data_IF_599497954572
#
_entry.id   IF_599497954572
#
_cell.length_a   1.000
_cell.length_b   1.000
_cell.length_c   1.000
_cell.angle_alpha   90.00
_cell.angle_beta   90.00
_cell.angle_gamma   90.00
#
_symmetry.space_group_name_H-M   'P 1'
#
loop_
_entity.id
_entity.type
_entity.pdbx_description
1 polymer ?
#
# COMPACT_ATOMS: atom_id res chain seq x y z
N UNK A 1 37.36 32.31 44.06
CA UNK A 1 36.12 31.95 44.36
C UNK A 1 35.43 32.13 43.25
N UNK A 2 35.58 32.54 41.74
CA UNK A 2 34.90 32.84 41.22
C UNK A 2 35.68 32.39 39.57
N UNK A 3 36.38 30.81 39.91
CA UNK A 3 36.85 30.19 38.60
C UNK A 3 36.46 28.58 38.25
N UNK A 4 35.24 28.60 39.19
CA UNK A 4 35.05 27.04 38.81
C UNK A 4 33.23 26.28 38.30
N UNK A 5 32.68 27.13 37.73
CA UNK A 5 30.90 27.70 37.42
C UNK A 5 31.01 27.64 35.56
N UNK A 6 32.15 27.57 35.50
CA UNK A 6 32.35 27.99 33.37
C UNK A 6 32.55 26.35 33.18
N UNK A 7 32.78 25.85 33.49
CA UNK A 7 33.62 24.07 33.15
C UNK A 7 32.26 23.65 32.95
N UNK A 8 30.68 23.97 33.40
CA UNK A 8 29.91 22.70 33.41
C UNK A 8 28.51 22.43 32.18
N UNK A 9 28.82 24.05 31.93
CA UNK A 9 28.00 24.38 30.80
C UNK A 9 28.42 24.32 28.97
N UNK A 10 29.55 23.70 28.77
CA UNK A 10 30.58 23.26 27.26
C UNK A 10 30.44 22.03 26.95
N UNK A 11 29.35 20.96 27.87
CA UNK A 11 29.47 19.63 27.66
C UNK A 11 28.05 19.25 26.73
N UNK A 12 27.13 20.16 26.52
CA UNK A 12 25.43 20.00 26.56
C UNK A 12 25.09 20.71 25.20
N UNK A 13 26.77 20.98 24.18
CA UNK A 13 26.09 21.63 22.88
C UNK A 13 27.29 20.82 21.98
N UNK A 14 27.12 19.78 21.75
CA UNK A 14 28.12 18.98 20.79
C UNK A 14 28.22 17.93 20.80
N UNK A 15 26.06 17.29 20.39
CA UNK A 15 26.10 15.68 19.55
C UNK A 15 24.50 16.01 18.93
N UNK A 16 24.10 17.35 18.27
CA UNK A 16 23.46 17.32 17.64
C UNK A 16 23.75 16.73 16.58
N UNK A 17 24.72 15.80 16.28
CA UNK A 17 24.43 15.29 14.55
C UNK A 17 23.47 15.27 14.64
N UNK A 18 22.53 15.65 13.27
CA UNK A 18 21.59 15.13 12.59
C UNK A 18 22.26 14.34 11.78
N UNK A 19 21.75 12.82 12.32
CA UNK A 19 21.86 11.70 11.52
C UNK A 19 21.00 11.79 10.86
N UNK A 20 21.14 12.72 9.14
CA UNK A 20 20.15 12.34 8.30
C UNK A 20 20.88 10.89 8.08
N UNK A 21 20.06 10.41 8.40
CA UNK A 21 20.40 9.15 8.01
C UNK A 21 20.21 9.04 6.54
N UNK A 22 20.89 8.60 5.90
CA UNK A 22 20.82 8.32 4.37
C UNK A 22 20.21 7.64 3.76
N UNK A 23 18.84 8.22 3.61
CA UNK A 23 17.70 7.29 3.00
C UNK A 23 18.07 7.68 1.47
N UNK A 24 18.68 6.40 1.34
CA UNK A 24 20.33 6.32 -0.08
C UNK A 24 19.69 7.04 -0.67
N UNK A 25 20.24 7.20 -1.30
CA UNK A 25 19.95 7.84 -3.11
C UNK A 25 19.78 6.27 -4.10
N UNK A 26 19.19 5.45 -3.01
CA UNK A 26 19.15 3.69 -3.59
C UNK A 26 18.43 3.66 -4.82
N UNK A 27 18.72 3.69 -6.00
CA UNK A 27 17.82 2.86 -7.26
C UNK A 27 16.54 2.30 -6.59
N UNK A 28 15.46 2.32 -7.50
CA UNK A 28 14.25 1.84 -6.82
C UNK A 28 14.54 0.07 -6.93
N UNK A 29 14.46 -0.57 -5.69
CA UNK A 29 15.08 -2.21 -5.70
C UNK A 29 13.74 -2.56 -6.73
N UNK A 30 12.67 -2.20 -6.72
CA UNK A 30 11.52 -3.01 -7.33
C UNK A 30 11.86 -1.88 -8.95
N UNK A 31 11.19 -3.23 -10.11
CA UNK A 31 11.02 -2.65 -11.24
C UNK A 31 9.83 -4.02 -11.97
N UNK A 32 8.96 -3.26 -12.65
CA UNK A 32 8.18 -4.00 -13.29
C UNK A 32 8.49 -4.58 -14.32
N UNK A 33 8.28 -6.15 -14.47
CA UNK A 33 9.26 -6.23 -15.85
C UNK A 33 7.60 -7.42 -16.61
N UNK A 34 7.98 -7.53 -17.78
CA UNK A 34 7.09 -8.12 -18.51
C UNK A 34 6.74 -9.77 -17.96
N UNK A 35 5.91 -10.58 -17.93
CA UNK A 35 5.75 -12.08 -17.41
C UNK A 35 6.06 -12.74 -18.81
N UNK A 36 7.15 -13.73 -18.90
CA UNK A 36 7.35 -14.82 -19.50
C UNK A 36 6.12 -15.50 -19.89
N UNK A 37 5.88 -16.43 -20.97
CA UNK A 37 5.20 -17.23 -21.41
C UNK A 37 4.91 -18.58 -20.32
N UNK A 38 6.11 -18.97 -20.25
CA UNK A 38 6.31 -19.57 -19.04
C UNK A 38 6.28 -19.78 -17.85
N UNK A 39 6.05 -18.58 -17.58
CA UNK A 39 5.87 -17.57 -16.00
C UNK A 39 4.11 -17.84 -15.60
N UNK A 40 3.28 -17.58 -16.78
CA UNK A 40 2.25 -17.06 -16.49
C UNK A 40 1.32 -18.80 -16.17
N UNK A 41 1.73 -19.44 -15.91
CA UNK A 41 1.14 -20.65 -15.12
C UNK A 41 1.28 -20.41 -13.46
N UNK A 42 2.52 -20.11 -13.30
CA UNK A 42 2.60 -19.86 -11.76
C UNK A 42 2.34 -18.47 -10.95
N UNK A 43 2.02 -17.75 -12.01
CA UNK A 43 1.23 -15.90 -11.39
C UNK A 43 -0.10 -16.75 -12.00
N UNK A 44 -0.98 -17.03 -12.72
CA UNK A 44 -2.12 -17.48 -13.00
C UNK A 44 -2.69 -18.88 -12.96
N UNK A 45 -2.83 -19.47 -11.74
CA UNK A 45 -3.36 -20.92 -12.28
C UNK A 45 -4.09 -21.32 -12.20
N UNK A 46 -5.51 -20.45 -12.65
CA UNK A 46 -6.63 -21.07 -12.70
C UNK A 46 -6.38 -21.03 -13.98
N UNK A 47 -6.64 -21.88 -15.42
CA UNK A 47 -7.45 -22.25 -16.91
C UNK A 47 -8.50 -21.25 -17.42
N UNK A 48 -9.00 -20.73 -16.20
CA UNK A 48 -9.92 -19.59 -16.49
C UNK A 48 -9.11 -18.65 -17.04
N UNK A 49 -8.72 -17.68 -15.28
CA UNK A 49 -7.69 -16.67 -15.42
C UNK A 49 -6.73 -16.38 -16.23
N UNK A 50 -6.12 -17.72 -17.44
CA UNK A 50 -5.08 -17.74 -18.28
C UNK A 50 -5.60 -17.82 -19.32
N UNK A 51 -7.04 -18.09 -19.29
CA UNK A 51 -7.84 -17.57 -20.59
C UNK A 51 -7.73 -16.48 -21.25
N UNK A 52 -8.34 -15.73 -20.23
CA UNK A 52 -8.68 -14.38 -19.84
C UNK A 52 -7.84 -13.83 -20.65
N UNK A 53 -6.75 -13.60 -20.06
CA UNK A 53 -4.93 -13.03 -19.99
C UNK A 53 -4.52 -13.09 -21.41
N UNK A 54 -4.94 -14.39 -21.90
CA UNK A 54 -4.05 -15.09 -23.61
C UNK A 54 -5.37 -14.93 -25.07
N UNK A 55 -6.49 -14.05 -23.94
CA UNK A 55 -7.32 -13.74 -25.33
C UNK A 55 -7.39 -11.98 -25.85
N UNK A 56 -7.30 -12.48 -27.23
CA UNK A 56 -6.83 -11.07 -28.21
C UNK A 56 -7.73 -10.43 -28.48
N UNK A 57 -9.38 -10.98 -27.91
CA UNK A 57 -10.37 -10.29 -28.52
C UNK A 57 -11.57 -10.67 -27.50
N UNK A 58 -12.71 -9.62 -27.50
CA UNK A 58 -13.87 -10.09 -26.72
C UNK A 58 -14.27 -11.36 -26.85
N UNK A 59 -14.79 -11.76 -28.19
CA UNK A 59 -15.37 -13.10 -28.85
C UNK A 59 -14.36 -13.95 -28.19
N UNK A 60 -12.92 -13.61 -27.95
CA UNK A 60 -12.09 -14.69 -27.06
C UNK A 60 -12.68 -14.94 -25.85
N UNK A 61 -12.59 -14.03 -25.14
CA UNK A 61 -13.16 -13.85 -23.79
C UNK A 61 -14.27 -14.46 -23.53
N UNK A 62 -15.29 -14.04 -24.28
CA UNK A 62 -16.57 -14.51 -23.61
C UNK A 62 -16.59 -16.52 -23.90
N UNK A 63 -15.20 -17.12 -24.68
CA UNK A 63 -15.13 -18.33 -24.52
C UNK A 63 -14.36 -18.83 -22.98
N UNK A 64 -13.93 -18.12 -22.21
CA UNK A 64 -13.07 -18.58 -21.33
C UNK A 64 -14.28 -18.98 -20.37
N UNK A 65 -14.07 -19.95 -19.12
CA UNK A 65 -14.67 -20.42 -18.28
C UNK A 65 -15.30 -19.25 -16.93
N UNK A 66 -16.28 -18.81 -17.09
CA UNK A 66 -16.72 -18.08 -15.98
C UNK A 66 -15.75 -18.50 -14.10
N UNK A 67 -15.28 -17.52 -14.16
CA UNK A 67 -14.45 -17.64 -12.65
C UNK A 67 -15.34 -17.01 -11.99
N UNK A 68 -15.08 -17.90 -10.69
CA UNK A 68 -15.95 -17.51 -9.40
C UNK A 68 -15.59 -15.48 -9.23
N UNK A 69 -16.58 -14.82 -9.51
CA UNK A 69 -16.57 -13.20 -9.41
C UNK A 69 -15.86 -12.67 -8.29
N UNK A 70 -15.24 -13.92 -6.79
CA UNK A 70 -15.79 -13.06 -5.75
C UNK A 70 -14.30 -11.77 -5.29
N UNK A 71 -13.34 -12.06 -6.12
CA UNK A 71 -12.63 -10.63 -4.90
C UNK A 71 -11.61 -9.73 -6.13
N UNK A 72 -11.53 -10.14 -7.53
CA UNK A 72 -10.50 -9.59 -8.21
C UNK A 72 -11.91 -8.90 -9.44
N UNK A 73 -11.55 -7.42 -8.83
CA UNK A 73 -12.27 -6.56 -9.99
C UNK A 73 -11.89 -7.17 -11.35
N UNK A 74 -12.97 -7.85 -11.97
CA UNK A 74 -13.39 -8.60 -13.30
C UNK A 74 -11.73 -8.51 -13.93
N UNK A 75 -11.69 -9.76 -14.29
CA UNK A 75 -10.56 -10.14 -15.70
C UNK A 75 -11.34 -9.20 -17.10
N UNK A 76 -12.63 -8.85 -16.92
CA UNK A 76 -13.09 -7.80 -17.64
C UNK A 76 -12.03 -6.00 -17.86
N UNK A 77 -11.24 -6.30 -16.92
CA UNK A 77 -10.12 -5.40 -17.07
C UNK A 77 -8.55 -5.68 -17.89
N UNK A 78 -9.15 -6.48 -19.22
CA UNK A 78 -7.74 -6.43 -20.38
C UNK A 78 -6.83 -5.26 -20.16
N UNK A 79 -7.59 -4.32 -19.57
CA UNK A 79 -6.50 -2.92 -19.85
C UNK A 79 -5.53 -2.39 -18.37
N UNK A 80 -5.39 -3.61 -17.58
CA UNK A 80 -4.34 -3.59 -16.51
C UNK A 80 -3.32 -4.19 -17.17
N UNK A 81 -1.81 -2.80 -17.06
CA UNK A 81 -0.89 -3.47 -17.83
C UNK A 81 -0.30 -4.52 -16.56
N UNK A 82 -0.25 -4.30 -15.59
CA UNK A 82 0.24 -4.91 -14.25
C UNK A 82 -0.55 -7.06 -14.16
N UNK A 83 -1.25 -6.66 -15.16
CA UNK A 83 -1.53 -7.81 -15.06
C UNK A 83 -0.79 -9.04 -16.12
N UNK A 84 0.13 -8.63 -17.16
CA UNK A 84 0.96 -8.75 -17.65
C UNK A 84 2.43 -8.62 -16.91
N UNK A 85 2.57 -8.25 -15.85
CA UNK A 85 4.02 -7.83 -15.36
C UNK A 85 4.27 -8.82 -13.68
N UNK A 86 5.38 -8.89 -13.94
CA UNK A 86 5.86 -9.29 -12.45
C UNK A 86 6.60 -7.98 -11.87
N UNK A 87 6.58 -8.27 -10.42
CA UNK A 87 8.01 -7.32 -10.04
C UNK A 87 9.15 -7.98 -9.75
N UNK A 88 10.71 -7.39 -10.46
CA UNK A 88 11.61 -7.80 -10.25
C UNK A 88 12.53 -6.94 -8.98
N UNK A 89 13.26 -7.88 -7.86
CA UNK A 89 13.93 -7.19 -7.02
C UNK A 89 15.13 -7.15 -7.69
N UNK A 90 15.65 -5.81 -7.68
CA UNK A 90 17.20 -5.60 -8.64
C UNK A 90 18.38 -6.61 -8.46
N UNK A 91 18.20 -6.80 -6.80
CA UNK A 91 19.28 -7.06 -6.61
C UNK A 91 19.51 -8.32 -6.31
N UNK A 92 18.02 -8.83 -6.94
CA UNK A 92 17.82 -10.63 -6.28
C UNK A 92 17.13 -11.26 -7.67
N UNK A 93 17.32 -11.41 -9.06
CA UNK A 93 16.54 -11.77 -10.15
C UNK A 93 16.69 -13.21 -10.01
N UNK A 94 16.83 -14.28 -9.26
CA UNK A 94 16.87 -15.61 -9.05
C UNK A 94 15.36 -15.20 -8.07
N UNK A 95 15.24 -14.39 -7.61
CA UNK A 95 13.76 -14.59 -6.74
C UNK A 95 12.69 -14.84 -7.74
N UNK A 96 12.51 -14.71 -9.09
CA UNK A 96 11.51 -14.53 -9.97
C UNK A 96 11.96 -16.41 -11.12
N UNK A 97 12.64 -16.96 -10.86
CA UNK A 97 12.70 -18.17 -11.24
C UNK A 97 11.70 -18.97 -11.40
N UNK A 98 11.38 -19.82 -12.14
CA UNK A 98 9.97 -20.63 -12.16
C UNK A 98 9.55 -21.22 -11.09
N UNK A 99 10.44 -21.24 -10.19
CA UNK A 99 10.52 -22.75 -9.25
C UNK A 99 10.12 -21.48 -7.74
N UNK A 100 10.86 -20.57 -7.81
CA UNK A 100 10.37 -19.85 -6.29
C UNK A 100 9.01 -18.91 -6.10
N UNK A 101 8.33 -19.25 -4.98
CA UNK A 101 7.20 -17.71 -4.56
C UNK A 101 7.53 -17.60 -3.14
N UNK A 102 7.12 -16.55 -3.17
CA UNK A 102 7.44 -15.68 -1.82
C UNK A 102 6.33 -16.09 -0.79
N UNK A 103 5.26 -16.30 -1.28
CA UNK A 103 3.91 -17.24 -0.84
C UNK A 103 4.24 -18.42 -0.17
N UNK A 104 5.50 -19.17 -0.74
CA UNK A 104 5.38 -20.19 -0.39
C UNK A 104 6.32 -20.32 1.03
N UNK A 105 7.85 -18.97 0.78
CA UNK A 105 8.79 -18.88 1.34
C UNK A 105 8.11 -18.08 2.99
N UNK A 106 6.96 -17.58 2.58
CA UNK A 106 6.49 -16.96 3.53
C UNK A 106 5.76 -18.18 4.81
N UNK A 107 5.17 -19.15 3.95
CA UNK A 107 4.17 -20.15 4.80
C UNK A 107 5.53 -20.55 5.50
N UNK A 108 6.86 -21.20 5.13
CA UNK A 108 8.08 -21.52 5.62
C UNK A 108 8.35 -21.29 6.62
N UNK A 109 8.57 -19.61 6.56
CA UNK A 109 9.39 -18.31 7.54
C UNK A 109 8.18 -18.53 8.85
N UNK A 110 6.59 -18.91 8.73
CA UNK A 110 5.79 -18.40 9.59
C UNK A 110 5.26 -19.77 10.61
N UNK A 111 6.06 -20.93 9.91
CA UNK A 111 5.92 -22.21 10.70
C UNK A 111 4.75 -22.40 11.35
N UNK A 112 4.57 -22.54 12.23
CA UNK A 112 3.43 -22.79 13.21
C UNK A 112 3.20 -21.48 13.98
N UNK A 113 3.26 -20.52 13.64
CA UNK A 113 3.06 -19.10 13.85
C UNK A 113 1.54 -18.65 13.39
N UNK A 114 0.92 -17.09 13.94
CA UNK A 114 -0.36 -17.32 13.50
C UNK A 114 0.74 -16.06 12.56
N UNK A 115 -0.30 -15.25 11.37
CA UNK A 115 -0.09 -14.30 10.94
C UNK A 115 -1.21 -13.32 11.78
N UNK A 116 -1.59 -12.16 12.23
CA UNK A 116 -2.04 -11.14 12.57
C UNK A 116 -2.08 -10.00 12.32
N UNK A 117 -3.19 -9.37 11.42
CA UNK A 117 -2.80 -8.04 10.69
C UNK A 117 -4.07 -7.29 11.29
N UNK A 118 -3.78 -5.94 11.90
CA UNK A 118 -4.40 -4.79 12.58
C UNK A 118 -4.38 -4.03 11.34
N UNK A 119 -5.45 -3.17 11.14
CA UNK A 119 -4.97 -1.63 10.94
C UNK A 119 -6.58 -1.26 10.07
N UNK A 120 -6.65 -0.02 9.10
CA UNK A 120 -8.02 0.23 8.31
C UNK A 120 -7.74 -0.55 7.04
N UNK A 121 -8.89 -0.31 6.33
CA UNK A 121 -9.31 -0.53 5.22
C UNK A 121 -8.65 -1.33 4.07
N UNK A 122 -7.42 -0.73 3.57
CA UNK A 122 -6.36 -1.25 3.26
C UNK A 122 -5.61 -2.28 3.58
N UNK A 123 -5.46 -2.24 4.80
CA UNK A 123 -5.09 -3.73 5.90
C UNK A 123 -5.55 -5.03 5.71
N UNK A 124 -6.87 -4.98 5.75
CA UNK A 124 -7.94 -5.48 4.88
C UNK A 124 -7.84 -6.57 3.43
N UNK A 125 -7.23 -5.38 2.84
CA UNK A 125 -7.67 -5.70 1.49
C UNK A 125 -6.17 -6.20 0.98
N UNK A 126 -4.79 -5.21 1.34
CA UNK A 126 -3.47 -6.43 1.45
C UNK A 126 -3.49 -7.56 1.75
N UNK A 127 -4.17 -8.05 3.21
CA UNK A 127 -4.29 -8.94 3.78
C UNK A 127 -5.04 -10.24 2.85
N UNK A 128 -6.14 -9.75 2.19
CA UNK A 128 -7.02 -10.18 1.05
C UNK A 128 -6.74 -11.20 0.24
N UNK A 129 -6.02 -9.38 -0.52
CA UNK A 129 -4.49 -10.18 -1.52
C UNK A 129 -3.74 -11.22 -1.37
N UNK A 130 -3.18 -11.14 0.16
CA UNK A 130 -2.09 -12.44 0.25
C UNK A 130 -2.65 -13.69 0.37
N UNK A 131 -3.70 -13.20 0.99
CA UNK A 131 -4.51 -14.68 1.29
C UNK A 131 -5.08 -14.98 0.31
N UNK A 132 -5.89 -14.42 -0.88
CA UNK A 132 -6.28 -14.95 -2.59
C UNK A 132 -4.77 -16.29 -3.03
N UNK A 133 -3.41 -15.34 -3.07
CA UNK A 133 -2.60 -16.01 -3.67
C UNK A 133 -2.28 -17.08 -2.82
N UNK A 134 -2.12 -17.15 -1.50
CA UNK A 134 -1.88 -18.26 -0.72
C UNK A 134 -3.10 -19.78 -0.63
N UNK A 135 -4.52 -18.95 -0.93
CA UNK A 135 -5.60 -20.15 -0.87
C UNK A 135 -5.04 -20.88 -3.05
N UNK A 136 -4.63 -20.27 -4.05
CA UNK A 136 -4.44 -20.13 -5.04
C UNK A 136 -3.27 -21.12 -5.07
N UNK A 137 -1.98 -21.20 -4.13
CA UNK A 137 -1.22 -22.14 -4.02
C UNK A 137 -1.17 -23.47 -3.08
N UNK A 138 -2.63 -23.56 -2.05
CA UNK A 138 -3.12 -23.97 -0.99
C UNK A 138 -2.10 -24.32 -0.06
N UNK A 139 -1.38 -23.24 0.45
CA UNK A 139 -1.04 -22.95 1.56
C UNK A 139 -1.59 -22.13 2.76
N UNK A 140 -1.57 -22.65 3.92
CA UNK A 140 -2.47 -22.11 4.95
C UNK A 140 -2.19 -21.69 5.82
N UNK A 141 -1.73 -20.47 6.29
CA UNK A 141 -1.41 -20.05 6.96
C UNK A 141 -1.54 -18.53 7.57
N UNK A 142 -3.20 -18.44 7.39
CA UNK A 142 -3.97 -17.19 7.89
C UNK A 142 -5.03 -17.80 8.92
N UNK A 143 -4.35 -17.04 10.06
CA UNK A 143 -5.09 -17.15 11.35
C UNK A 143 -5.63 -15.98 11.94
N UNK A 144 -6.39 -15.55 11.49
CA UNK A 144 -7.12 -14.90 12.14
C UNK A 144 -7.06 -13.25 11.19
N UNK A 145 -8.09 -12.74 10.92
CA UNK A 145 -8.19 -10.93 10.12
C UNK A 145 -9.04 -10.58 11.49
N UNK A 146 -8.74 -10.08 12.30
CA UNK A 146 -9.38 -9.16 13.45
C UNK A 146 -9.16 -7.69 13.05
N UNK A 147 -10.38 -7.50 12.26
CA UNK A 147 -10.51 -6.07 12.36
C UNK A 147 -12.01 -5.62 12.73
N UNK A 148 -11.95 -5.40 14.06
CA UNK A 148 -13.47 -5.36 14.54
C UNK A 148 -13.91 -3.93 14.12
N UNK A 149 -15.61 -4.31 12.90
CA UNK A 149 -15.54 -3.19 12.14
C UNK A 149 -15.68 -1.60 12.86
N UNK A 150 -16.17 -1.58 14.37
CA UNK A 150 -15.85 -0.87 14.92
C UNK A 150 -15.09 0.01 15.59
N UNK A 151 -13.86 -0.47 15.05
CA UNK A 151 -12.15 0.30 15.02
C UNK A 151 -11.94 0.93 14.04
N UNK A 152 -12.36 0.78 13.23
CA UNK A 152 -11.94 1.65 11.57
C UNK A 152 -12.08 2.92 11.98
N UNK A 153 -12.91 3.43 12.31
CA UNK A 153 -13.58 5.06 11.91
C UNK A 153 -13.02 5.49 13.74
N UNK A 154 -12.98 4.52 15.15
CA UNK A 154 -12.36 5.12 16.48
C UNK A 154 -10.94 5.49 16.03
N UNK A 155 -10.34 4.90 15.07
CA UNK A 155 -8.77 5.35 14.90
C UNK A 155 -8.75 6.66 13.81
N UNK A 156 -10.00 7.53 14.08
CA UNK A 156 -10.03 8.75 13.14
C UNK A 156 -9.56 9.93 14.29
N UNK A 157 -8.20 10.18 13.68
CA UNK A 157 -7.48 11.43 13.88
C UNK A 157 -8.59 12.25 14.26
N UNK A 158 -10.01 12.55 14.16
CA UNK A 158 -10.66 13.47 14.78
C UNK A 158 -11.52 13.34 15.61
N UNK A 159 -11.39 12.30 16.38
CA UNK A 159 -11.76 12.18 17.65
C UNK A 159 -10.94 12.49 18.46
N UNK A 160 -11.61 13.54 19.45
CA UNK A 160 -10.58 13.72 20.79
C UNK A 160 -10.14 12.57 21.86
N UNK A 161 -11.28 11.53 21.68
CA UNK A 161 -11.70 10.68 22.68
C UNK A 161 -10.57 9.70 22.55
N UNK A 162 -9.96 9.75 21.16
CA UNK A 162 -8.78 8.43 20.43
C UNK A 162 -8.29 7.93 21.52
N UNK A 163 -7.38 8.79 22.40
CA UNK A 163 -6.68 8.06 23.37
C UNK A 163 -6.74 6.82 24.01
N UNK A 164 -8.08 6.60 24.71
CA UNK A 164 -8.57 5.63 25.55
C UNK A 164 -8.77 4.46 24.50
N UNK A 165 -9.15 4.34 22.94
CA UNK A 165 -9.83 4.47 21.86
C UNK A 165 -8.20 3.38 21.82
N UNK A 166 -7.39 3.78 21.74
CA UNK A 166 -5.75 3.20 21.21
C UNK A 166 -5.61 2.22 22.02
N UNK A 167 -5.81 2.52 23.74
CA UNK A 167 -5.17 1.56 24.59
C UNK A 167 -6.02 0.30 24.85
N UNK A 168 -7.77 0.58 24.54
CA UNK A 168 -8.55 -0.91 24.53
C UNK A 168 -8.23 -1.50 22.96
N UNK A 169 -7.64 -0.75 21.93
CA UNK A 169 -7.10 -1.61 20.75
C UNK A 169 -5.99 -2.18 21.20
N UNK A 170 -4.89 -1.76 21.88
CA UNK A 170 -3.67 -2.75 21.97
C UNK A 170 -3.80 -3.50 23.08
N UNK A 171 -4.49 -3.42 23.90
CA UNK A 171 -5.18 -4.49 25.15
C UNK A 171 -5.49 -5.67 23.85
N UNK A 172 -6.32 -5.51 23.53
CA UNK A 172 -7.06 -6.83 22.32
C UNK A 172 -6.19 -7.12 20.98
N UNK A 173 -4.89 -6.34 20.61
CA UNK A 173 -3.96 -6.85 19.86
C UNK A 173 -3.10 -7.87 20.81
N UNK A 174 -2.77 -7.45 21.40
CA UNK A 174 -1.55 -7.93 22.80
C UNK A 174 -2.44 -9.35 22.87
N UNK A 175 -3.91 -9.52 23.42
CA UNK A 175 -4.50 -10.78 23.62
C UNK A 175 -4.68 -11.50 22.57
N UNK A 176 -4.88 -11.15 21.66
CA UNK A 176 -4.72 -12.14 19.98
C UNK A 176 -3.83 -12.16 19.79
N UNK A 177 -2.41 -11.42 20.33
CA UNK A 177 -1.13 -12.15 19.93
C UNK A 177 -0.86 -13.60 20.25
N UNK A 178 -1.44 -13.44 21.91
CA UNK A 178 -1.11 -15.08 23.02
C UNK A 178 -2.15 -16.06 22.45
N UNK A 179 -2.97 -15.93 21.83
CA UNK A 179 -3.83 -17.01 21.28
C UNK A 179 -3.28 -18.32 20.91
N UNK A 180 -1.69 -18.00 19.93
CA UNK A 180 -1.41 -19.04 19.08
C UNK A 180 0.07 -19.25 20.16
N UNK A 181 0.09 -20.52 21.01
CA UNK A 181 0.90 -20.79 22.23
C UNK A 181 2.61 -21.00 21.15
N UNK A 182 2.43 -21.33 20.25
CA UNK A 182 3.96 -20.49 19.19
C UNK A 182 4.54 -19.58 18.90
N UNK A 183 3.60 -18.50 19.17
CA UNK A 183 3.71 -17.40 18.92
C UNK A 183 2.94 -16.53 17.87
N UNK A 184 3.26 -15.34 17.29
CA UNK A 184 2.40 -14.54 16.01
C UNK A 184 3.24 -13.38 16.06
N UNK A 185 3.18 -13.53 14.06
CA UNK A 185 3.76 -12.14 13.78
C UNK A 185 2.50 -10.83 13.94
N UNK A 186 2.48 -10.49 14.42
CA UNK A 186 1.85 -9.52 14.39
C UNK A 186 1.80 -8.06 13.81
N UNK A 187 1.06 -7.14 12.45
CA UNK A 187 1.33 -6.57 11.96
C UNK A 187 0.57 -5.69 12.12
N UNK A 188 0.97 -4.45 12.48
CA UNK A 188 -0.35 -3.14 12.77
C UNK A 188 0.15 -1.99 11.16
N UNK A 189 -0.78 -1.53 10.63
CA UNK A 189 -1.10 -0.71 9.92
C UNK A 189 -1.47 0.44 10.22
N UNK A 190 -1.22 1.79 9.50
CA UNK A 190 -2.56 3.13 9.98
C UNK A 190 -1.50 4.35 9.44
N UNK A 191 -2.16 4.75 8.47
CA UNK A 191 -1.95 5.92 7.75
C UNK A 191 -2.67 6.60 6.90
N UNK A 192 -3.65 5.94 6.36
CA UNK A 192 -4.80 6.46 5.30
C UNK A 192 -5.37 7.47 5.72
N UNK A 193 -6.15 7.40 7.13
CA UNK A 193 -7.05 8.42 7.33
C UNK A 193 -6.37 9.62 7.88
N UNK A 194 -5.05 9.48 8.23
CA UNK A 194 -4.29 10.71 8.86
C UNK A 194 -4.04 12.08 7.46
N UNK A 195 -4.63 13.03 7.98
CA UNK A 195 -4.42 14.03 6.56
C UNK A 195 -3.56 15.34 7.78
N UNK A 196 -2.70 15.40 8.73
CA UNK A 196 -2.02 16.02 9.31
C UNK A 196 -0.95 15.25 10.32
N UNK A 197 -0.52 15.75 10.08
CA UNK A 197 1.31 15.26 10.98
C UNK A 197 1.65 15.45 12.25
N UNK A 198 1.23 16.24 13.08
CA UNK A 198 0.92 16.39 14.61
C UNK A 198 -0.17 15.02 15.22
N UNK A 199 -0.86 14.74 14.63
CA UNK A 199 -2.19 13.82 15.12
C UNK A 199 -1.45 12.70 14.47
N UNK A 200 -0.90 12.26 13.32
CA UNK A 200 0.06 10.67 12.68
C UNK A 200 0.66 10.57 14.34
N UNK A 201 2.21 11.60 14.43
CA UNK A 201 2.60 11.49 15.33
C UNK A 201 2.15 11.12 16.94
N UNK A 202 0.85 11.58 17.39
CA UNK A 202 0.73 11.36 18.08
C UNK A 202 -0.03 9.46 18.29
N UNK A 203 -0.34 9.58 17.02
CA UNK A 203 -1.03 8.32 17.33
C UNK A 203 0.06 7.09 16.77
N UNK A 204 1.00 7.33 16.28
CA UNK A 204 2.38 6.15 16.12
C UNK A 204 3.05 5.99 17.66
N UNK A 205 3.05 6.43 18.63
CA UNK A 205 3.09 6.66 20.15
C UNK A 205 2.42 5.26 20.55
N UNK A 206 1.00 4.99 20.80
CA UNK A 206 0.34 4.14 21.09
C UNK A 206 0.62 3.12 20.27
N UNK A 207 0.50 2.80 18.87
CA UNK A 207 0.65 2.10 18.01
C UNK A 207 2.00 1.52 18.20
N UNK A 208 3.13 2.06 18.38
CA UNK A 208 4.52 1.29 18.65
C UNK A 208 4.45 0.40 20.06
N UNK A 209 3.78 1.23 20.82
CA UNK A 209 3.98 0.69 22.54
C UNK A 209 3.24 -0.37 22.29
N UNK A 210 2.49 -0.75 21.55
CA UNK A 210 1.08 -2.14 21.09
C UNK A 210 1.75 -3.11 20.56
N UNK A 211 2.68 -3.03 19.75
CA UNK A 211 3.46 -3.78 19.09
C UNK A 211 4.96 -4.27 20.01
N UNK A 212 5.43 -3.08 21.00
CA UNK A 212 6.48 -3.68 21.77
C UNK A 212 5.94 -4.52 22.98
N UNK A 213 4.44 -4.11 23.11
CA UNK A 213 3.85 -5.09 24.27
C UNK A 213 3.71 -6.57 23.71
N UNK A 214 3.37 -6.55 22.47
CA UNK A 214 3.41 -8.06 22.04
C UNK A 214 4.62 -8.55 21.81
N UNK A 215 5.70 -8.19 21.66
CA UNK A 215 7.21 -8.78 21.22
C UNK A 215 7.32 -9.46 23.04
N UNK A 216 6.96 -8.20 23.85
CA UNK A 216 7.25 -8.51 24.98
C UNK A 216 6.15 -9.88 25.95
N UNK A 217 5.28 -10.07 25.48
CA UNK A 217 4.68 -11.12 25.78
C UNK A 217 4.43 -12.31 25.53
N UNK A 218 5.19 -12.96 23.90
CA UNK A 218 5.61 -14.02 23.78
C UNK A 218 6.81 -14.03 23.30
N UNK A 219 7.88 -14.61 23.75
CA UNK A 219 9.26 -14.53 23.24
C UNK A 219 9.27 -14.88 21.74
N UNK A 220 8.90 -15.81 20.99
CA UNK A 220 8.28 -16.08 19.38
C UNK A 220 7.96 -14.99 18.46
N UNK A 221 7.19 -14.41 19.42
CA UNK A 221 6.10 -12.86 18.61
C UNK A 221 7.32 -12.38 17.59
N UNK A 222 6.65 -11.40 16.43
CA UNK A 222 7.58 -10.84 15.62
C UNK A 222 6.70 -9.79 15.36
N UNK A 223 6.94 -8.37 15.89
CA UNK A 223 6.03 -7.35 15.76
C UNK A 223 6.59 -6.02 14.60
N UNK A 224 5.69 -6.03 13.74
CA UNK A 224 5.64 -5.60 12.27
C UNK A 224 4.96 -4.32 12.33
N UNK A 225 5.00 -3.14 11.59
CA UNK A 225 4.15 -2.13 11.22
C UNK A 225 4.53 -1.68 9.75
N UNK A 226 3.83 -2.33 9.07
CA UNK A 226 3.34 -1.81 7.58
C UNK A 226 3.10 -0.22 7.28
N UNK A 227 4.02 0.05 6.33
CA UNK A 227 3.73 1.54 5.74
C UNK A 227 2.30 1.57 5.00
N UNK A 228 2.00 2.74 4.97
CA UNK A 228 0.69 2.88 4.27
C UNK A 228 0.94 2.66 3.09
N UNK A 229 -0.28 1.93 2.04
CA UNK A 229 0.24 2.30 0.32
C UNK A 229 0.27 3.09 -0.11
N UNK A 230 0.74 2.86 -1.46
CA UNK A 230 0.73 4.58 -2.12
C UNK A 230 -0.95 5.10 -2.31
N UNK A 231 -0.59 5.95 -2.48
CA UNK A 231 -2.07 6.83 -2.66
C UNK A 231 -1.88 7.25 -4.25
N UNK A 232 -2.98 6.77 -4.66
CA UNK A 232 -3.40 7.21 -6.10
C UNK A 232 -4.57 8.19 -5.67
N UNK A 233 -4.88 8.84 -6.76
CA UNK A 233 -5.81 10.20 -6.87
C UNK A 233 -6.43 9.84 -8.62
N UNK A 234 -7.72 9.48 -8.58
CA UNK A 234 -8.49 9.36 -9.39
C UNK A 234 -8.22 10.95 -11.07
N UNK A 235 -7.83 10.50 -11.68
CA UNK A 235 -8.02 10.90 -13.17
C UNK A 235 -8.29 10.55 -14.68
N UNK A 236 -8.24 11.90 -15.35
CA UNK A 236 -9.14 11.47 -16.41
C UNK A 236 -8.39 10.38 -17.09
N UNK A 237 -6.56 10.56 -17.21
CA UNK A 237 -5.80 10.08 -17.98
C UNK A 237 -5.15 8.50 -17.16
N UNK A 238 -4.89 8.50 -16.13
CA UNK A 238 -4.33 7.53 -15.33
C UNK A 238 -3.03 7.39 -15.30
N UNK A 239 -1.91 7.03 -14.73
CA UNK A 239 -0.37 6.48 -14.76
C UNK A 239 0.01 7.44 -14.15
N UNK A 240 1.82 7.24 -14.32
CA UNK A 240 2.84 8.29 -14.10
C UNK A 240 2.66 9.72 -15.03
N UNK A 241 2.99 10.93 -14.46
CA UNK A 241 3.04 12.06 -15.17
C UNK A 241 4.69 11.78 -16.56
N UNK A 242 5.54 10.68 -16.23
CA UNK A 242 6.52 10.44 -17.16
C UNK A 242 5.67 9.12 -18.00
N UNK A 243 4.92 8.90 -18.13
CA UNK A 243 4.16 7.97 -19.22
C UNK A 243 3.76 8.83 -20.37
N UNK A 244 3.45 9.91 -19.78
CA UNK A 244 3.05 11.32 -20.95
C UNK A 244 4.16 11.62 -21.30
N UNK A 245 4.54 11.66 -22.24
CA UNK A 245 6.28 12.26 -23.37
C UNK A 245 6.40 13.24 -22.78
N UNK A 246 6.98 13.29 -21.79
CA UNK A 246 7.46 14.42 -20.88
C UNK A 246 8.32 15.44 -21.39
N UNK A 247 8.56 14.68 -22.72
CA UNK A 247 9.73 15.58 -23.92
C UNK A 247 8.52 16.59 -24.33
N UNK A 248 7.06 16.32 -24.48
CA UNK A 248 6.30 17.36 -24.50
C UNK A 248 5.80 18.74 -23.49
N UNK A 249 6.32 18.37 -22.19
CA UNK A 249 6.68 18.86 -20.79
C UNK A 249 7.39 20.29 -20.66
N UNK A 250 7.26 21.60 -21.03
CA UNK A 250 8.66 22.10 -20.71
C UNK A 250 9.22 21.95 -19.63
N UNK A 251 10.32 22.06 -20.17
CA UNK A 251 11.91 21.59 -19.51
C UNK A 251 12.11 22.40 -17.60
N UNK A 252 10.99 23.09 -17.45
CA UNK A 252 11.73 24.00 -16.27
C UNK A 252 11.28 22.96 -15.25
N UNK A 253 12.59 22.64 -14.51
CA UNK A 253 12.31 22.18 -12.96
C UNK A 253 10.88 22.99 -11.98
N UNK A 254 10.06 22.28 -12.21
CA UNK A 254 8.77 22.38 -11.30
C UNK A 254 9.57 22.71 -9.75
N UNK A 255 9.39 24.37 -9.62
CA UNK A 255 9.22 24.97 -8.18
C UNK A 255 8.36 24.06 -7.20
N UNK A 256 8.46 24.11 -5.60
CA UNK A 256 7.57 24.17 -4.79
C UNK A 256 6.09 24.82 -4.79
N UNK A 257 5.83 26.09 -5.66
CA UNK A 257 5.01 26.81 -5.97
C UNK A 257 4.84 26.47 -7.47
N UNK A 258 5.42 26.19 -8.28
CA UNK A 258 4.80 25.60 -9.55
C UNK A 258 4.29 24.37 -9.47
N UNK A 259 4.33 23.33 -7.99
CA UNK A 259 3.38 22.06 -8.00
C UNK A 259 2.19 22.84 -7.03
N UNK A 260 2.24 23.85 -6.09
CA UNK A 260 1.19 24.13 -5.86
C UNK A 260 -0.05 24.93 -7.14
N UNK A 261 1.02 26.14 -8.18
CA UNK A 261 0.25 26.35 -9.47
C UNK A 261 -0.10 25.08 -10.11
N UNK A 262 0.33 24.21 -10.18
CA UNK A 262 0.16 22.90 -11.12
C UNK A 262 -1.58 22.16 -10.20
N UNK A 263 -1.31 22.38 -8.85
CA UNK A 263 -2.39 21.47 -8.34
C UNK A 263 -3.71 22.80 -8.17
N UNK A 264 -3.42 24.27 -8.46
CA UNK A 264 -4.69 25.07 -9.40
C UNK A 264 -4.79 25.04 -10.62
N UNK A 265 -3.73 25.03 -11.59
CA UNK A 265 -4.18 24.45 -12.55
C UNK A 265 -4.91 23.26 -13.21
N UNK A 266 -4.68 22.08 -12.36
CA UNK A 266 -5.30 21.19 -12.43
C UNK A 266 -6.75 21.11 -11.88
N UNK A 267 -6.93 21.92 -10.34
CA UNK A 267 -8.37 22.15 -10.05
C UNK A 267 -9.25 23.47 -11.37
N UNK A 268 -7.96 23.96 -11.79
CA UNK A 268 -9.16 25.18 -12.70
C UNK A 268 -9.12 24.20 -14.30
N UNK A 269 -8.27 23.23 -14.65
CA UNK A 269 -8.11 22.47 -15.67
C UNK A 269 -9.54 22.04 -15.31
N UNK A 270 -9.48 21.12 -14.23
CA UNK A 270 -10.86 20.09 -13.69
C UNK A 270 -12.22 20.76 -13.73
N UNK A 271 -12.26 22.18 -13.60
CA UNK A 271 -13.55 23.31 -13.08
C UNK A 271 -13.72 23.55 -14.55
N UNK A 272 -12.57 23.70 -15.71
CA UNK A 272 -13.16 24.04 -16.81
C UNK A 272 -13.90 22.81 -17.84
N UNK A 273 -13.08 21.58 -17.51
CA UNK A 273 -13.65 20.53 -18.17
C UNK A 273 -15.29 20.24 -17.68
N UNK A 274 -15.26 19.92 -16.34
CA UNK A 274 -16.68 20.43 -15.60
C UNK A 274 -17.85 21.81 -16.28
N UNK A 275 -16.92 22.36 -16.35
CA UNK A 275 -17.70 22.97 -16.98
C UNK A 275 -18.28 23.49 -18.63
N UNK A 276 -17.06 22.82 -18.97
CA UNK A 276 -17.63 22.53 -20.58
C UNK A 276 -18.81 21.57 -20.91
N UNK A 277 -18.33 20.44 -19.88
CA UNK A 277 -19.79 19.44 -19.36
C UNK A 277 -21.25 20.03 -19.42
N UNK A 278 -21.10 20.64 -18.43
CA UNK A 278 -22.88 21.44 -18.03
C UNK A 278 -22.99 22.46 -19.32
N UNK A 279 -22.35 22.65 -20.40
CA UNK A 279 -22.60 23.35 -21.02
C UNK A 279 -22.82 22.55 -22.84
N UNK A 280 -22.45 21.59 -22.85
CA UNK A 280 -22.98 20.97 -24.09
C UNK A 280 -23.20 19.45 -23.81
N UNK A 281 -24.49 19.44 -24.34
CA UNK A 281 -25.65 17.53 -24.40
C UNK A 281 -24.47 17.08 -25.49
N UNK A 282 -23.29 16.61 -24.98
CA UNK A 282 -22.68 15.46 -26.08
C UNK A 282 -22.50 13.97 -25.16
N UNK A 283 -23.61 13.58 -25.50
CA UNK A 283 -24.32 12.49 -25.07
C UNK A 283 -22.89 10.85 -25.25
N UNK A 284 -21.94 11.58 -25.97
CA UNK A 284 -20.48 10.52 -26.19
C UNK A 284 -19.42 10.77 -24.70
N UNK A 285 -19.78 11.59 -24.50
CA UNK A 285 -18.51 11.99 -23.21
C UNK A 285 -18.59 10.74 -21.86
N UNK A 286 -19.70 9.91 -21.73
CA UNK A 286 -19.90 9.07 -21.02
C UNK A 286 -19.23 7.75 -20.62
N UNK A 287 -17.93 7.80 -21.40
CA UNK A 287 -16.90 6.83 -21.15
C UNK A 287 -15.39 7.81 -20.88
N UNK A 288 -15.43 8.63 -20.30
CA UNK A 288 -14.73 9.43 -19.62
C UNK A 288 -14.01 7.56 -18.63
N UNK A 289 -13.32 7.15 -18.56
CA UNK A 289 -12.70 6.49 -17.78
C UNK A 289 -11.26 6.81 -17.04
N UNK A 290 -11.84 7.18 -15.95
CA UNK A 290 -10.96 7.72 -14.98
C UNK A 290 -10.51 6.39 -14.48
N UNK A 291 -9.07 6.82 -14.44
CA UNK A 291 -7.57 5.76 -13.82
C UNK A 291 -7.53 6.28 -12.84
N UNK A 292 -6.96 5.67 -11.84
CA UNK A 292 -5.68 6.11 -10.69
C UNK A 292 -4.61 6.64 -11.43
N UNK A 293 -3.89 7.61 -10.46
CA UNK A 293 -2.84 8.07 -10.79
C UNK A 293 -2.04 8.44 -9.33
N UNK A 294 -0.61 8.06 -9.59
CA UNK A 294 0.24 8.20 -8.34
C UNK A 294 -0.06 9.51 -8.19
N UNK A 295 -0.08 9.63 -6.70
CA UNK A 295 0.37 10.85 -5.71
C UNK A 295 1.19 12.20 -5.86
N UNK A 296 2.69 11.16 -6.83
CA UNK A 296 3.76 11.49 -6.59
C UNK A 296 4.43 10.92 -8.17
N UNK A 297 4.99 12.04 -8.94
CA UNK A 297 5.82 11.49 -9.86
C UNK A 297 6.40 11.09 -9.61
N UNK A 298 7.21 9.83 -10.68
CA UNK A 298 8.51 9.17 -10.83
C UNK A 298 9.81 9.98 -10.62
N UNK A 299 10.75 10.17 -10.08
CA UNK A 299 12.21 10.56 -10.31
C UNK A 299 12.27 9.83 -11.45
N UNK A 300 13.65 9.98 -12.10
CA UNK A 300 14.69 9.53 -13.21
C UNK A 300 14.82 8.13 -12.69
N UNK A 301 14.84 8.04 -11.19
CA UNK A 301 15.21 6.78 -10.31
C UNK A 301 13.94 5.51 -10.49
N UNK A 302 13.14 6.15 -10.57
CA UNK A 302 11.88 5.21 -10.79
C UNK A 302 11.27 4.98 -9.36
N UNK A 303 11.81 5.30 -8.20
CA UNK A 303 11.13 5.91 -6.66
C UNK A 303 11.61 6.79 -6.58
N UNK A 304 10.40 7.36 -5.42
CA UNK A 304 10.48 8.77 -4.73
C UNK A 304 10.52 8.41 -3.26
N UNK A 305 10.83 9.53 -2.67
CA UNK A 305 10.92 9.66 -1.29
C UNK A 305 9.45 8.91 -0.62
N UNK A 306 9.61 8.15 0.20
CA UNK A 306 8.48 7.40 1.26
C UNK A 306 7.18 8.80 1.32
N UNK A 307 6.41 8.44 1.16
CA UNK A 307 5.02 9.10 1.97
C UNK A 307 5.63 10.07 3.34
N UNK A 308 5.05 11.23 3.51
CA UNK A 308 5.74 11.79 4.63
C UNK A 308 5.14 10.74 5.82
N UNK A 309 3.90 10.37 6.03
CA UNK A 309 3.70 9.34 6.84
C UNK A 309 4.67 7.88 6.99
N UNK A 310 5.19 7.65 5.97
CA UNK A 310 5.75 6.43 5.85
C UNK A 310 6.90 6.85 6.33
N UNK A 311 7.66 8.17 6.19
CA UNK A 311 8.80 8.73 6.34
C UNK A 311 9.11 8.92 7.77
N UNK A 312 8.16 9.48 8.50
CA UNK A 312 7.39 9.66 10.07
C UNK A 312 7.46 8.66 10.52
N UNK A 313 6.85 7.62 10.15
CA UNK A 313 6.74 6.16 10.95
C UNK A 313 8.18 5.43 11.25
N UNK A 314 9.28 5.43 9.82
CA UNK A 314 10.13 5.23 9.65
C UNK A 314 11.33 5.63 11.08
N UNK A 315 11.32 7.42 10.99
CA UNK A 315 12.32 8.22 12.00
C UNK A 315 11.72 7.89 13.16
N UNK A 316 10.19 7.65 13.49
CA UNK A 316 9.70 7.55 14.73
C UNK A 316 10.11 5.80 15.40
N UNK A 317 10.38 4.67 14.56
CA UNK A 317 10.29 3.61 14.72
C UNK A 317 11.95 3.65 14.85
N UNK A 318 13.02 4.00 14.49
CA UNK A 318 14.11 4.07 14.22
C UNK A 318 14.65 5.30 15.86
N UNK A 319 13.64 6.04 16.26
CA UNK A 319 14.25 6.63 17.70
C UNK A 319 13.60 6.32 18.73
N UNK A 320 12.41 5.49 18.86
CA UNK A 320 12.12 4.82 19.74
C UNK A 320 11.72 3.41 20.01
N UNK A 321 11.68 2.78 18.90
CA UNK A 321 11.34 1.36 19.16
C UNK A 321 12.28 0.56 17.71
N UNK A 322 13.31 0.73 18.19
CA UNK A 322 14.01 -0.01 17.02
C UNK A 322 14.18 -1.73 16.62
N UNK A 323 13.85 -2.05 17.73
CA UNK A 323 13.34 -3.04 17.34
C UNK A 323 12.08 -3.82 16.55
N UNK A 324 11.51 -3.16 16.40
CA UNK A 324 10.27 -3.29 15.99
C UNK A 324 10.40 -2.41 14.27
N UNK A 325 10.34 -3.69 13.22
CA UNK A 325 9.97 -3.90 12.27
C UNK A 325 9.52 -3.57 11.50
N UNK A 326 9.60 -2.80 9.81
CA UNK A 326 8.70 -2.13 9.47
C UNK A 326 8.95 -3.32 7.62
N UNK A 327 7.64 -3.06 7.62
CA UNK A 327 7.44 -3.69 5.94
C UNK A 327 6.89 -2.70 5.10
N UNK A 328 7.61 -2.38 4.25
CA UNK A 328 7.84 -1.58 2.69
C UNK A 328 6.41 -1.56 1.88
N UNK A 329 5.22 -1.99 2.62
CA UNK A 329 4.17 -1.85 1.65
C UNK A 329 3.57 -0.95 0.45
N UNK A 330 4.65 0.40 0.29
CA UNK A 330 4.26 1.38 -0.35
C UNK A 330 5.07 1.21 -1.47
N UNK A 331 6.34 0.50 -1.14
CA UNK A 331 7.18 0.51 -2.80
C UNK A 331 6.59 -0.42 -3.64
N UNK A 332 5.95 -1.73 -3.03
CA UNK A 332 4.91 -2.64 -3.57
C UNK A 332 3.99 -2.10 -4.30
N UNK A 333 3.04 -1.17 -3.72
CA UNK A 333 1.88 -0.57 -3.86
C UNK A 333 2.42 0.41 -5.00
N UNK A 334 3.17 0.83 -4.94
CA UNK A 334 2.89 2.32 -5.88
C UNK A 334 3.15 1.53 -7.53
N UNK A 335 3.58 0.55 -7.58
CA UNK A 335 3.77 -0.63 -9.12
C UNK A 335 2.54 -0.75 -9.53
N UNK A 336 1.46 -0.53 -8.92
CA UNK A 336 0.01 -1.03 -9.20
C UNK A 336 -0.78 0.09 -8.88
N UNK A 337 -1.18 1.19 -9.48
CA UNK A 337 -1.31 2.31 -9.80
C UNK A 337 -2.81 2.10 -10.51
N UNK A 338 -2.66 0.89 -11.64
CA UNK A 338 -3.69 0.41 -12.66
C UNK A 338 -4.51 -0.40 -11.87
N UNK A 339 -4.45 -1.13 -10.68
CA UNK A 339 -4.62 -2.05 -10.03
C UNK A 339 -5.64 -1.98 -9.16
N UNK A 340 -6.61 -0.71 -9.20
CA UNK A 340 -7.23 -0.19 -8.39
C UNK A 340 -8.97 -0.73 -8.79
N UNK A 341 -9.52 -0.59 -7.57
CA UNK A 341 -11.39 -1.07 -7.93
C UNK A 341 -11.95 -0.22 -8.80
N UNK A 342 -11.68 1.11 -9.01
CA UNK A 342 -11.82 1.86 -9.97
C UNK A 342 -13.56 2.46 -9.62
N UNK A 343 -13.81 2.41 -10.61
CA UNK A 343 -15.40 2.65 -10.78
C UNK A 343 -16.24 1.08 -10.13
N UNK A 344 -15.47 0.03 -9.71
CA UNK A 344 -16.15 -1.10 -9.40
C UNK A 344 -16.12 -1.02 -8.13
N UNK A 345 -16.91 -0.17 -7.57
CA UNK A 345 -17.47 -0.01 -5.85
C UNK A 345 -18.71 -1.01 -5.37
N UNK A 346 -18.32 -1.14 -4.29
CA UNK A 346 -19.51 -2.18 -3.34
C UNK A 346 -21.02 -1.65 -3.40
N UNK A 347 -21.81 -2.32 -4.23
CA UNK A 347 -23.25 -2.41 -4.19
C UNK A 347 -23.68 -1.21 -3.52
N UNK A 348 -23.29 -1.29 -1.99
CA UNK A 348 -23.70 -0.87 -0.89
C UNK A 348 -23.25 0.76 -0.94
N UNK A 349 -21.86 0.48 -1.48
CA UNK A 349 -21.10 2.07 -1.42
C UNK A 349 -21.63 2.93 -2.78
N UNK A 350 -22.30 2.30 -3.39
CA UNK A 350 -22.82 2.75 -4.91
C UNK A 350 -24.28 3.06 -4.21
N UNK A 351 -25.33 3.05 -3.43
CA UNK A 351 -26.10 3.23 -2.92
C UNK A 351 -26.27 4.63 -2.26
N UNK A 352 -25.42 4.79 -1.31
CA UNK A 352 -24.93 5.93 -0.23
C UNK A 352 -24.40 7.19 -1.53
N UNK A 353 -23.97 6.56 -2.25
CA UNK A 353 -23.70 7.84 -3.36
C UNK A 353 -24.44 8.18 -4.24
N UNK A 354 -25.53 7.24 -4.77
CA UNK A 354 -26.70 7.63 -5.78
C UNK A 354 -27.47 7.97 -4.83
N UNK A 355 -27.67 8.03 -3.65
CA UNK A 355 -28.72 9.26 -2.77
C UNK A 355 -28.24 10.54 -2.57
N UNK A 356 -26.73 10.68 -2.83
CA UNK A 356 -26.35 12.09 -2.49
C UNK A 356 -26.03 12.42 -4.04
N UNK A 357 -26.51 12.09 -5.05
CA UNK A 357 -26.58 12.32 -6.10
C UNK A 357 -25.28 11.84 -7.25
N UNK A 358 -24.24 11.12 -6.52
CA UNK A 358 -23.24 11.14 -7.23
C UNK A 358 -23.03 10.11 -8.04
N UNK A 359 -23.04 10.36 -9.65
CA UNK A 359 -23.17 9.43 -10.36
C UNK A 359 -22.29 8.02 -10.67
N UNK A 360 -21.01 8.69 -10.47
CA UNK A 360 -20.04 7.49 -10.44
C UNK A 360 -18.62 8.10 -9.14
N UNK A 361 -18.68 6.59 -8.41
CA UNK A 361 -17.38 7.19 -7.49
C UNK A 361 -16.18 6.25 -7.81
N UNK A 362 -14.97 6.65 -7.43
CA UNK A 362 -13.79 5.78 -8.28
C UNK A 362 -12.62 5.30 -6.93
N UNK A 363 -12.55 4.20 -6.90
CA UNK A 363 -11.72 3.84 -5.42
C UNK A 363 -10.48 3.46 -6.12
N UNK A 364 -9.81 4.79 -5.68
CA UNK A 364 -8.08 4.52 -5.57
C UNK A 364 -7.42 4.29 -4.21
N UNK A 365 -7.70 3.69 -3.46
CA UNK A 365 -7.70 3.54 -2.31
C UNK A 365 -7.19 1.72 -1.91
N UNK A 366 -8.53 1.17 -2.34
CA UNK A 366 -8.16 -0.49 -2.54
C UNK A 366 -8.07 -0.92 -3.74
N UNK A 367 -6.77 -2.28 -4.09
CA UNK A 367 -6.41 -2.48 -4.66
C UNK A 367 -7.11 -3.99 -5.24
N UNK A 368 -7.25 -4.15 -6.56
CA UNK A 368 -8.06 -5.42 -7.19
C UNK A 368 -6.54 -6.58 -6.87
N UNK A 369 -7.22 -7.71 -6.90
CA UNK A 369 -6.30 -8.99 -6.42
C UNK A 369 -5.20 -8.46 -8.61
N UNK A 370 -3.96 -9.04 -8.00
CA UNK A 370 -3.00 -9.16 -8.98
C UNK A 370 -2.19 -10.23 -8.32
N UNK A 371 -1.70 -11.29 -8.73
CA UNK A 371 -0.82 -12.33 -8.29
C UNK A 371 0.59 -11.64 -8.44
N UNK A 372 1.04 -10.99 -8.69
CA UNK A 372 2.70 -10.02 -9.09
C UNK A 372 2.44 -9.17 -7.85
N UNK A 373 1.03 -8.31 -7.23
CA UNK A 373 1.41 -7.39 -6.12
C UNK A 373 1.30 -8.57 -4.87
N UNK A 374 0.85 -9.78 -4.89
CA UNK A 374 0.66 -10.43 -3.60
C UNK A 374 1.70 -11.32 -3.54
N UNK A 375 2.49 -11.65 -4.61
CA UNK A 375 4.01 -12.19 -4.41
C UNK A 375 5.20 -10.85 -4.13
N UNK A 376 4.98 -9.62 -4.53
CA UNK A 376 5.75 -8.82 -3.92
C UNK A 376 5.36 -8.25 -2.54
N UNK A 377 4.31 -8.28 -1.93
CA UNK A 377 4.05 -7.87 -0.41
C UNK A 377 4.31 -9.10 0.15
N UNK A 378 4.37 -10.31 -0.17
CA UNK A 378 4.85 -11.40 0.60
C UNK A 378 5.93 -11.47 0.67
N UNK A 379 6.86 -11.27 -0.28
CA UNK A 379 8.45 -10.97 -0.19
C UNK A 379 8.29 -9.77 0.87
N UNK A 380 8.27 -8.99 1.07
CA UNK A 380 8.61 -7.94 1.46
C UNK A 380 8.06 -8.35 2.98
N UNK A 381 7.24 -9.10 3.27
CA UNK A 381 7.01 -9.83 4.84
C UNK A 381 7.82 -11.21 4.61
N UNK A 382 8.46 -11.48 3.79
CA UNK A 382 9.48 -12.58 4.24
C UNK A 382 10.89 -11.76 4.55
N UNK A 383 11.23 -10.65 4.06
CA UNK A 383 12.51 -9.67 4.33
C UNK A 383 11.96 -9.34 5.66
N UNK A 384 10.79 -8.54 5.60
CA UNK A 384 10.70 -8.39 7.39
C UNK A 384 10.75 -8.89 8.36
N UNK A 385 10.49 -10.35 8.03
CA UNK A 385 10.99 -11.71 8.82
C UNK A 385 12.30 -12.07 9.07
N UNK A 386 13.44 -12.06 7.80
CA UNK A 386 14.58 -11.87 8.40
C UNK A 386 15.36 -10.81 8.87
N UNK A 387 14.39 -9.72 8.99
CA UNK A 387 14.93 -8.71 9.38
C UNK A 387 15.69 -7.32 8.91
N UNK A 388 15.51 -7.66 7.52
CA UNK A 388 16.41 -7.17 6.44
C UNK A 388 15.99 -5.71 5.62
#
# INVERSE_FOLDING_TARGET
>A
MIAAFLTFFSFLILNGALITTNVGNGSCPWEMVALREEEMPLYWKAKAARCYLSAKSAAAESRCPVEEKSRSCGLSARHHKSNYMRLRHKENDDFYLSNYSATQELKKMLNDRSLVWFGDSVSRNILGIIGQRAREMRVNFLHGVHNPPELYDTLNPNDKDAAPAWNAFGDMVVNYSLKNPNGSVVVINAGLHFHDKSRYETALRPIFNTLQRCDHAHPANICIFAETTAQHFATISGGYPSDWDVKKLPNSAFSQQDKMAYKVKFIKWRLEIEKQQNNTLYPETANLRYKCMPSHARGQDGCRTLSWRNQMAHEFKNKYFPKIRILSVYRVTDFFWDMHFGSIIHATTIQLYKDKGVKKVWDCTHFCYSPAMAEGLAFELVNALKGE
#
